data_IF_901534260624
#
_entry.id   IF_901534260624
#
_cell.length_a   1.000
_cell.length_b   1.000
_cell.length_c   1.000
_cell.angle_alpha   90.00
_cell.angle_beta   90.00
_cell.angle_gamma   90.00
#
_symmetry.space_group_name_H-M   'P 1'
#
loop_
_entity.id
_entity.type
_entity.pdbx_description
1 polymer ?
#
# COMPACT_ATOMS: atom_id res chain seq x y z
N UNK A 1 14.38 0.66 14.19
CA UNK A 1 15.50 1.40 14.04
C UNK A 1 15.91 1.40 12.29
N UNK A 2 15.69 3.07 12.36
CA UNK A 2 15.79 3.91 10.70
C UNK A 2 17.31 3.07 10.28
N UNK A 3 17.03 2.93 9.07
CA UNK A 3 17.96 2.73 7.87
C UNK A 3 19.43 3.58 7.90
N UNK A 4 20.52 3.65 8.25
CA UNK A 4 21.42 4.45 7.71
C UNK A 4 21.44 4.15 6.44
N UNK A 5 22.32 5.27 5.42
CA UNK A 5 22.46 5.29 4.57
C UNK A 5 23.37 4.08 3.71
N UNK A 6 24.23 3.22 4.27
CA UNK A 6 25.28 2.13 4.18
C UNK A 6 23.87 1.39 3.44
N UNK A 7 22.61 1.26 4.96
CA UNK A 7 22.05 0.22 4.82
C UNK A 7 20.80 0.36 3.29
N UNK A 8 20.60 1.38 3.36
CA UNK A 8 19.66 2.10 2.18
C UNK A 8 20.22 1.39 0.96
N UNK A 9 21.37 2.08 0.41
CA UNK A 9 21.87 1.94 -0.48
C UNK A 9 22.18 0.28 -1.32
N UNK A 10 22.34 -0.81 0.63
CA UNK A 10 22.28 -2.32 0.10
C UNK A 10 21.21 -2.66 0.03
N UNK A 11 20.03 -1.90 0.62
CA UNK A 11 18.86 -2.68 0.11
C UNK A 11 18.17 -2.60 -1.44
N UNK A 12 18.68 -1.08 -1.91
CA UNK A 12 18.35 -1.15 -3.63
C UNK A 12 19.64 -1.84 -4.32
N UNK A 13 20.81 -2.06 -3.73
CA UNK A 13 21.52 -3.07 -4.83
C UNK A 13 21.17 -4.24 -4.46
N UNK A 14 20.60 -5.17 -2.74
CA UNK A 14 19.99 -6.34 -3.05
C UNK A 14 19.14 -6.57 -4.17
N UNK A 15 18.00 -5.06 -4.14
CA UNK A 15 16.74 -5.20 -5.30
C UNK A 15 17.31 -5.57 -6.65
N UNK A 16 18.21 -5.03 -7.22
CA UNK A 16 18.82 -4.58 -8.69
C UNK A 16 19.82 -5.95 -8.77
N UNK A 17 20.06 -6.71 -7.50
CA UNK A 17 21.36 -7.77 -8.11
C UNK A 17 20.82 -9.17 -7.24
N UNK A 18 19.52 -9.46 -7.48
CA UNK A 18 18.65 -10.62 -6.87
C UNK A 18 19.50 -11.94 -7.27
N UNK A 19 20.44 -12.65 -6.71
CA UNK A 19 21.09 -13.30 -6.38
C UNK A 19 22.63 -13.70 -6.21
N UNK A 20 22.95 -11.67 -5.77
CA UNK A 20 24.32 -11.59 -5.86
C UNK A 20 24.33 -11.12 -4.57
N UNK A 21 23.61 -11.46 -3.25
CA UNK A 21 22.95 -10.38 -2.35
C UNK A 21 23.85 -10.01 -1.32
N UNK A 22 25.24 -10.83 -1.71
CA UNK A 22 26.71 -10.49 -0.30
C UNK A 22 27.57 -9.58 -0.67
N UNK A 23 28.09 -9.63 -1.98
CA UNK A 23 28.69 -8.20 -3.09
C UNK A 23 28.74 -7.31 -2.70
N UNK A 24 28.09 -6.96 -1.80
CA UNK A 24 27.68 -4.71 -1.65
C UNK A 24 28.34 -4.65 -0.22
N UNK A 25 29.60 -4.07 -1.29
CA UNK A 25 30.25 -3.10 -0.50
C UNK A 25 31.12 -2.01 -0.97
N UNK A 26 29.67 -1.04 -0.33
CA UNK A 26 29.95 0.17 -0.89
C UNK A 26 30.21 1.52 1.08
N UNK A 27 30.95 2.47 0.81
CA UNK A 27 31.15 3.55 1.90
C UNK A 27 30.73 4.99 1.07
N UNK A 28 29.83 5.14 1.97
CA UNK A 28 29.44 6.38 0.82
C UNK A 28 30.15 8.09 1.89
N UNK A 29 31.09 7.34 2.79
CA UNK A 29 31.73 8.37 3.11
C UNK A 29 33.34 8.56 2.26
N UNK A 30 33.46 7.14 2.08
CA UNK A 30 34.69 6.99 0.76
C UNK A 30 34.15 7.85 -0.45
N UNK A 31 32.75 7.47 -0.73
CA UNK A 31 32.62 7.35 -1.98
C UNK A 31 32.23 9.73 -2.12
N UNK A 32 31.94 9.93 -1.45
CA UNK A 32 32.36 11.61 -1.15
C UNK A 32 33.56 12.64 -1.14
N UNK A 33 34.18 11.50 -0.23
CA UNK A 33 35.67 11.72 -0.40
C UNK A 33 36.56 11.93 -1.76
N UNK A 34 35.96 11.25 -2.84
CA UNK A 34 36.96 10.86 -4.45
C UNK A 34 35.88 11.03 -5.10
N UNK A 35 34.59 11.51 -4.54
CA UNK A 35 33.30 12.43 -6.22
C UNK A 35 33.09 11.00 -6.64
N UNK A 36 32.99 9.47 -6.11
CA UNK A 36 32.45 8.68 -6.87
C UNK A 36 30.95 8.54 -6.76
N UNK A 37 30.20 8.68 -8.29
CA UNK A 37 28.90 8.32 -8.61
C UNK A 37 28.80 6.69 -7.86
N UNK A 38 27.30 6.45 -7.30
CA UNK A 38 27.28 5.05 -6.57
C UNK A 38 26.20 4.85 -7.83
N UNK A 39 25.67 5.72 -8.69
CA UNK A 39 24.27 5.13 -9.29
C UNK A 39 24.45 3.94 -10.22
N UNK A 40 25.62 3.73 -10.97
CA UNK A 40 25.70 2.71 -11.80
C UNK A 40 26.27 1.52 -11.25
N UNK A 41 26.74 2.08 -10.05
CA UNK A 41 26.81 0.33 -9.18
C UNK A 41 25.68 -0.27 -8.58
N UNK A 42 24.17 0.47 -8.32
CA UNK A 42 23.29 0.10 -8.06
C UNK A 42 22.66 -0.40 -8.89
N UNK A 43 21.91 -0.19 -10.06
CA UNK A 43 21.53 -0.63 -10.73
C UNK A 43 22.32 -0.02 -12.45
N UNK A 44 22.66 -1.13 -12.81
CA UNK A 44 22.91 -1.70 -14.16
C UNK A 44 22.36 -2.01 -15.48
N UNK A 45 21.14 -1.87 -14.91
CA UNK A 45 20.17 -2.57 -15.63
C UNK A 45 19.19 -1.55 -16.16
N UNK A 46 18.21 -2.05 -17.45
CA UNK A 46 17.45 -1.14 -18.16
C UNK A 46 15.83 -1.43 -17.56
N UNK A 47 15.10 -0.65 -16.80
CA UNK A 47 13.77 -1.35 -15.93
C UNK A 47 12.52 -0.33 -17.84
N UNK A 48 11.53 -1.85 -18.05
CA UNK A 48 11.02 -1.11 -19.17
C UNK A 48 9.54 -1.22 -18.59
N UNK A 49 8.49 -0.14 -18.41
CA UNK A 49 7.08 0.02 -18.07
C UNK A 49 6.26 -0.12 -18.59
N UNK A 50 5.44 -0.89 -18.63
CA UNK A 50 4.02 -1.24 -18.80
C UNK A 50 2.56 -0.27 -18.46
N UNK A 51 1.53 -1.11 -18.84
CA UNK A 51 0.37 0.11 -17.76
C UNK A 51 0.29 -1.25 -17.11
N UNK A 52 0.26 -2.36 -16.93
CA UNK A 52 0.12 -3.22 -15.41
C UNK A 52 1.23 -4.08 -14.90
N UNK A 53 2.42 -3.95 -15.38
CA UNK A 53 3.58 -4.28 -15.19
C UNK A 53 4.71 -3.76 -15.46
N UNK A 54 6.14 -4.31 -14.94
CA UNK A 54 7.21 -3.43 -15.51
C UNK A 54 8.41 -4.94 -15.98
N UNK A 55 9.42 -4.58 -17.02
CA UNK A 55 10.72 -5.87 -16.96
C UNK A 55 11.95 -5.22 -16.42
N UNK A 56 12.33 -6.20 -15.39
CA UNK A 56 13.73 -5.28 -14.90
C UNK A 56 14.51 -6.70 -15.50
N UNK A 57 15.55 -6.31 -15.98
CA UNK A 57 16.59 -6.79 -16.98
C UNK A 57 15.37 -8.31 -17.44
N UNK A 58 15.54 -9.60 -16.87
CA UNK A 58 15.17 -10.67 -17.96
C UNK A 58 13.78 -10.65 -16.86
N UNK A 59 13.65 -10.05 -15.32
CA UNK A 59 12.24 -10.51 -14.43
C UNK A 59 10.94 -9.69 -14.59
N UNK A 60 9.98 -10.37 -14.90
CA UNK A 60 8.62 -9.91 -14.70
C UNK A 60 8.47 -9.14 -13.31
N UNK A 61 7.88 -8.20 -13.22
CA UNK A 61 7.37 -7.60 -11.91
C UNK A 61 6.21 -6.82 -12.25
N UNK A 62 5.54 -6.60 -10.95
CA UNK A 62 4.26 -5.76 -11.05
C UNK A 62 3.90 -5.50 -9.81
N UNK A 63 3.65 -4.14 -9.44
CA UNK A 63 3.17 -2.95 -8.08
C UNK A 63 2.07 -3.17 -7.79
N UNK A 64 1.57 -4.37 -7.20
CA UNK A 64 0.41 -3.92 -6.36
C UNK A 64 -0.34 -3.05 -5.33
N UNK A 65 -1.33 -2.86 -4.82
CA UNK A 65 -1.59 -1.94 -3.49
C UNK A 65 -2.81 -2.82 -2.76
N UNK A 66 -2.96 -2.24 -1.53
CA UNK A 66 -4.07 -2.45 -1.00
C UNK A 66 -5.27 -1.44 -1.18
N UNK A 67 -6.03 -1.65 -1.67
CA UNK A 67 -7.74 -0.44 -2.19
C UNK A 67 -8.07 -0.36 -0.85
N UNK A 68 -8.77 -1.51 -0.44
CA UNK A 68 -9.69 -1.30 0.90
C UNK A 68 -9.07 -1.93 1.86
N UNK A 69 -9.40 -1.83 3.29
CA UNK A 69 -8.83 -2.05 4.37
C UNK A 69 -10.29 -2.50 5.10
N UNK A 70 -10.22 -4.11 6.02
CA UNK A 70 -11.23 -3.99 6.80
C UNK A 70 -11.44 -3.11 7.58
N UNK A 71 -12.34 -3.57 8.51
CA UNK A 71 -12.19 -2.48 10.19
C UNK A 71 -11.24 -2.78 11.12
N UNK A 72 -10.80 -4.34 10.62
CA UNK A 72 -9.07 -4.60 11.52
C UNK A 72 -8.71 -5.63 10.57
N UNK A 73 -7.12 -5.93 10.91
CA UNK A 73 -6.46 -5.98 9.86
C UNK A 73 -5.21 -6.54 11.24
N UNK A 74 -5.12 -8.06 10.76
CA UNK A 74 -4.30 -9.00 11.73
C UNK A 74 -2.94 -8.85 11.17
N UNK A 75 -1.68 -8.82 11.86
CA UNK A 75 -0.64 -9.23 11.10
C UNK A 75 -0.21 -9.83 10.62
N UNK A 76 -1.16 -11.28 11.08
CA UNK A 76 -0.79 -12.31 10.31
C UNK A 76 -0.94 -11.95 8.53
N UNK A 77 -1.73 -11.64 7.93
CA UNK A 77 -1.95 -11.02 6.97
C UNK A 77 -0.71 -10.46 5.89
N UNK A 78 0.10 -9.71 6.76
CA UNK A 78 1.92 -9.26 6.07
C UNK A 78 2.85 -10.59 6.37
N UNK A 79 2.40 -11.27 7.01
CA UNK A 79 3.17 -12.43 7.33
C UNK A 79 2.84 -13.69 6.17
N UNK A 80 1.90 -13.41 5.64
CA UNK A 80 1.14 -14.47 4.40
C UNK A 80 1.96 -13.96 3.69
N UNK A 81 1.55 -12.61 3.24
CA UNK A 81 2.29 -11.72 2.18
C UNK A 81 4.19 -12.40 1.59
N UNK A 82 4.54 -11.99 2.65
CA UNK A 82 5.88 -11.95 2.92
C UNK A 82 6.44 -13.86 3.06
N UNK A 83 5.81 -14.67 3.35
CA UNK A 83 6.05 -15.85 3.30
C UNK A 83 5.90 -16.37 1.85
N UNK A 84 5.25 -15.89 1.09
CA UNK A 84 5.61 -16.26 0.31
C UNK A 84 7.01 -16.63 -0.78
N UNK A 85 7.08 -17.91 -1.60
CA UNK A 85 8.35 -18.18 -1.93
C UNK A 85 8.62 -17.18 -3.38
N UNK A 86 8.49 -16.52 -3.32
CA UNK A 86 8.89 -15.38 -4.32
C UNK A 86 9.88 -14.25 -3.84
N UNK A 87 10.51 -13.29 -4.76
CA UNK A 87 10.78 -12.53 -4.96
C UNK A 87 9.86 -11.34 -4.71
N UNK A 88 9.74 -10.67 -3.48
CA UNK A 88 8.86 -9.50 -2.95
C UNK A 88 9.41 -8.27 -2.12
N UNK A 89 8.70 -7.42 -2.51
CA UNK A 89 8.91 -5.99 -1.40
C UNK A 89 7.43 -5.77 -0.98
N UNK A 90 7.58 -5.41 0.18
CA UNK A 90 6.75 -4.72 0.58
C UNK A 90 6.67 -3.25 1.86
N UNK A 91 6.30 -2.81 1.18
CA UNK A 91 6.54 -0.95 1.86
C UNK A 91 5.49 -0.30 2.59
N UNK A 92 5.37 0.02 3.91
CA UNK A 92 4.12 0.21 4.48
C UNK A 92 4.66 1.73 4.59
N UNK A 93 3.97 2.42 4.21
CA UNK A 93 4.03 3.90 3.99
C UNK A 93 2.76 4.28 5.55
N UNK A 94 3.11 4.71 6.81
CA UNK A 94 2.32 5.33 7.69
C UNK A 94 2.40 6.75 7.81
N UNK A 95 1.28 7.71 8.31
CA UNK A 95 1.65 9.23 7.84
C UNK A 95 0.85 9.43 9.42
N UNK A 96 1.13 10.17 10.04
CA UNK A 96 -0.08 10.43 11.17
C UNK A 96 -1.13 11.83 10.51
N UNK A 97 -2.46 11.55 11.12
CA UNK A 97 -3.21 13.10 10.89
C UNK A 97 -2.77 13.75 11.77
N UNK A 98 -2.59 15.08 11.06
CA UNK A 98 -2.78 16.19 12.42
C UNK A 98 -4.03 16.18 13.39
N UNK A 99 -4.08 16.63 14.17
CA UNK A 99 -5.54 16.44 14.65
C UNK A 99 -6.71 17.57 14.60
N UNK A 100 -6.08 18.70 14.21
CA UNK A 100 -6.81 19.89 13.08
C UNK A 100 -7.66 19.18 12.02
N UNK A 101 -6.95 18.10 11.21
CA UNK A 101 -7.19 17.48 10.47
C UNK A 101 -8.20 16.46 10.44
N UNK A 102 -8.04 15.27 11.55
CA UNK A 102 -8.63 14.20 12.39
C UNK A 102 -9.92 14.22 12.31
N UNK A 103 -10.80 15.15 13.20
CA UNK A 103 -12.02 15.55 13.14
C UNK A 103 -12.52 16.47 12.06
N UNK A 104 -12.23 16.64 10.89
CA UNK A 104 -12.46 17.14 9.39
C UNK A 104 -12.79 15.46 8.76
N UNK A 105 -11.82 15.16 9.00
CA UNK A 105 -11.73 13.79 8.06
C UNK A 105 -13.07 13.02 8.61
N UNK A 106 -13.47 12.60 10.02
CA UNK A 106 -13.79 11.72 10.62
C UNK A 106 -15.28 12.51 10.06
N UNK A 107 -15.68 13.35 10.51
CA UNK A 107 -17.10 14.76 9.98
C UNK A 107 -17.16 14.22 8.18
N UNK A 108 -16.45 14.46 7.80
CA UNK A 108 -16.65 14.01 6.29
C UNK A 108 -16.92 12.68 5.97
N UNK A 109 -16.29 11.99 6.48
CA UNK A 109 -16.87 10.35 6.93
C UNK A 109 -18.56 9.89 7.01
N UNK A 110 -18.76 10.68 7.94
CA UNK A 110 -19.97 10.48 8.53
C UNK A 110 -20.85 11.28 7.77
N UNK A 111 -20.72 12.27 7.19
CA UNK A 111 -21.87 12.86 6.11
C UNK A 111 -22.38 12.21 4.93
N UNK A 112 -20.82 11.33 4.66
CA UNK A 112 -20.85 10.77 3.44
C UNK A 112 -22.10 9.70 3.77
N UNK A 113 -22.33 9.21 4.60
CA UNK A 113 -23.16 7.59 4.70
C UNK A 113 -24.13 8.09 5.29
N UNK A 114 -24.40 9.32 6.27
CA UNK A 114 -26.00 9.80 6.07
C UNK A 114 -26.26 10.14 4.53
N UNK A 115 -25.68 10.98 3.99
CA UNK A 115 -26.47 11.43 2.29
C UNK A 115 -26.44 10.25 1.78
N UNK A 116 -25.65 8.93 1.72
CA UNK A 116 -25.98 7.76 0.95
C UNK A 116 -27.19 6.61 1.66
N UNK A 117 -27.48 7.28 3.28
CA UNK A 117 -28.55 6.72 3.65
C UNK A 117 -30.06 7.33 3.39
N UNK A 118 -29.62 8.62 2.98
CA UNK A 118 -31.03 9.47 2.41
C UNK A 118 -31.27 8.99 0.95
N UNK A 119 -29.88 8.89 0.38
CA UNK A 119 -30.27 8.43 -1.58
C UNK A 119 -31.06 7.31 -1.18
N UNK A 120 -30.60 6.67 -0.71
CA UNK A 120 -31.37 5.17 -0.58
C UNK A 120 -32.44 5.02 -0.03
N UNK A 121 -32.66 6.11 0.77
CA UNK A 121 -34.40 6.21 1.37
C UNK A 121 -35.25 7.18 0.43
N UNK A 122 -34.45 7.99 -0.61
CA UNK A 122 -35.57 8.38 -1.79
C UNK A 122 -35.40 7.94 -2.77
N UNK A 123 -34.84 6.63 -2.93
CA UNK A 123 -34.65 5.42 -4.02
C UNK A 123 -36.02 4.75 -3.53
N UNK A 124 -35.95 4.25 -2.20
CA UNK A 124 -37.43 3.45 -2.12
C UNK A 124 -38.23 3.69 -2.08
N UNK A 125 -38.70 5.11 -1.10
CA UNK A 125 -39.65 6.09 -1.59
C UNK A 125 -39.97 5.99 -3.29
N UNK A 126 -39.34 6.36 -3.72
CA UNK A 126 -39.85 6.23 -5.45
C UNK A 126 -40.02 5.07 -5.84
N UNK A 127 -40.24 4.04 -4.97
CA UNK A 127 -40.28 2.77 -5.76
C UNK A 127 -41.60 1.73 -4.96
N UNK A 128 -42.25 3.30 -4.00
CA UNK A 128 -43.14 2.69 -3.21
C UNK A 128 -43.00 2.12 -1.87
N UNK A 129 -41.70 1.58 -1.79
CA UNK A 129 -41.44 1.45 -0.44
C UNK A 129 -40.65 2.00 0.77
N UNK A 130 -41.69 2.60 1.90
CA UNK A 130 -41.61 3.23 2.58
C UNK A 130 -41.08 2.54 3.88
N UNK A 131 -40.23 1.78 3.88
CA UNK A 131 -39.74 0.80 5.01
C UNK A 131 -38.51 2.14 5.18
N UNK A 132 -38.54 2.22 6.29
CA UNK A 132 -37.26 3.14 7.31
C UNK A 132 -35.54 2.18 7.61
N UNK A 133 -36.58 1.10 7.42
CA UNK A 133 -35.15 0.06 7.32
C UNK A 133 -33.63 0.28 6.99
N UNK A 134 -32.43 0.79 7.79
CA UNK A 134 -31.25 1.26 6.84
C UNK A 134 -30.78 0.21 6.89
N UNK A 135 -29.84 -0.15 5.64
CA UNK A 135 -29.10 -1.39 5.23
C UNK A 135 -28.50 -2.11 6.52
N UNK A 136 -28.43 -2.87 6.93
CA UNK A 136 -26.98 -3.50 8.10
C UNK A 136 -25.78 -2.93 7.98
N UNK A 137 -25.22 -2.96 6.31
CA UNK A 137 -23.86 -2.45 5.99
C UNK A 137 -23.85 -1.11 6.02
N UNK A 138 -24.45 -0.33 6.16
CA UNK A 138 -24.46 1.39 6.47
C UNK A 138 -24.91 1.68 7.87
N UNK A 139 -25.82 0.90 8.57
CA UNK A 139 -25.65 1.06 10.33
C UNK A 139 -24.29 0.56 11.02
N UNK A 140 -23.67 -0.28 10.49
CA UNK A 140 -22.71 -0.74 11.07
C UNK A 140 -21.47 0.29 10.68
N UNK A 141 -21.41 0.47 9.43
CA UNK A 141 -20.58 1.55 9.34
C UNK A 141 -20.46 2.88 9.82
N UNK A 142 -22.00 3.09 9.98
CA UNK A 142 -22.19 4.33 10.70
C UNK A 142 -21.61 4.60 12.54
N UNK A 143 -21.59 3.20 12.86
CA UNK A 143 -21.22 2.86 14.45
C UNK A 143 -19.98 2.59 14.69
N UNK A 144 -19.43 2.42 14.08
CA UNK A 144 -17.97 2.08 13.76
C UNK A 144 -17.68 3.96 13.57
N UNK A 145 -17.55 4.19 12.72
CA UNK A 145 -17.40 5.63 12.85
C UNK A 145 -17.65 6.62 13.94
N UNK A 146 -18.79 6.26 14.69
CA UNK A 146 -18.99 6.90 15.74
C UNK A 146 -17.95 6.55 16.82
N UNK A 147 -17.94 5.09 16.95
CA UNK A 147 -16.83 4.94 17.90
C UNK A 147 -15.67 5.30 17.94
N UNK A 148 -15.15 5.64 16.30
CA UNK A 148 -13.62 6.38 16.47
C UNK A 148 -14.01 8.02 16.54
N UNK A 149 -15.04 8.04 16.67
CA UNK A 149 -15.14 9.98 16.85
C UNK A 149 -14.86 9.79 18.56
N UNK A 150 -15.04 9.16 18.73
CA UNK A 150 -15.86 8.73 20.57
C UNK A 150 -13.85 8.56 21.12
N UNK A 151 -13.70 7.64 20.79
CA UNK A 151 -11.77 7.09 20.78
C UNK A 151 -11.11 8.28 20.66
N UNK A 152 -11.26 9.01 19.45
CA UNK A 152 -10.51 10.26 19.29
C UNK A 152 -10.70 11.26 20.05
N UNK A 153 -11.95 11.41 20.77
CA UNK A 153 -12.20 12.60 21.60
C UNK A 153 -11.58 12.54 23.04
N UNK A 154 -12.36 11.00 23.65
CA UNK A 154 -12.12 10.70 25.02
C UNK A 154 -10.90 9.76 25.28
N UNK A 155 -9.96 9.16 24.50
CA UNK A 155 -8.70 8.30 24.66
C UNK A 155 -7.59 8.88 24.10
N UNK A 156 -7.64 10.52 23.28
CA UNK A 156 -6.94 10.92 22.94
C UNK A 156 -6.21 9.88 21.40
N UNK A 157 -6.58 9.01 21.03
CA UNK A 157 -6.58 8.41 20.08
C UNK A 157 -5.90 9.18 18.37
N UNK A 158 -4.77 8.73 17.78
CA UNK A 158 -4.28 9.70 16.48
C UNK A 158 -5.26 9.08 15.40
N UNK A 159 -5.37 9.14 14.58
CA UNK A 159 -5.52 8.38 13.11
C UNK A 159 -4.04 8.42 12.06
N UNK A 160 -4.39 7.33 11.46
CA UNK A 160 -2.86 7.51 10.18
C UNK A 160 -3.74 7.04 9.47
N UNK A 161 -2.69 7.89 7.71
CA UNK A 161 -2.70 7.43 6.66
C UNK A 161 -1.92 6.43 6.49
N UNK A 162 -2.65 5.21 5.75
CA UNK A 162 -1.66 4.15 5.72
C UNK A 162 -1.80 3.53 4.08
N UNK A 163 -0.76 3.48 3.50
CA UNK A 163 -0.56 2.97 2.21
C UNK A 163 0.43 1.42 2.25
N UNK A 164 -0.22 0.57 1.53
CA UNK A 164 0.47 -0.78 1.70
C UNK A 164 1.12 -0.77 0.35
N UNK A 165 2.27 -0.97 -0.70
CA UNK A 165 2.52 -1.38 -1.66
C UNK A 165 3.51 -2.89 -1.71
N UNK A 166 2.85 -3.24 -2.54
CA UNK A 166 3.59 -4.81 -2.96
C UNK A 166 4.22 -5.11 -4.09
N UNK A 167 5.56 -4.85 -4.18
CA UNK A 167 6.51 -5.36 -5.60
C UNK A 167 6.44 -6.79 -5.52
N UNK A 168 5.84 -7.65 -6.77
CA UNK A 168 6.23 -8.72 -6.90
C UNK A 168 7.40 -9.05 -8.18
N UNK A 169 8.54 -10.02 -7.69
CA UNK A 169 9.05 -10.89 -9.03
C UNK A 169 9.04 -12.06 -9.36
N UNK A 170 9.18 -12.16 -10.59
CA UNK A 170 9.04 -13.54 -11.23
C UNK A 170 10.06 -13.80 -12.28
N UNK A 171 10.61 -15.35 -12.94
CA UNK A 171 11.13 -15.19 -14.07
C UNK A 171 10.11 -15.73 -15.15
N UNK A 172 8.87 -15.49 -15.02
CA UNK A 172 8.20 -15.27 -16.01
C UNK A 172 6.66 -15.02 -16.19
N UNK A 173 6.37 -14.21 -16.74
CA UNK A 173 4.94 -13.34 -16.89
C UNK A 173 3.74 -14.50 -16.37
N UNK A 174 3.78 -15.45 -16.18
CA UNK A 174 2.39 -16.54 -16.60
C UNK A 174 2.37 -16.84 -15.13
N UNK A 175 4.23 -16.80 -14.07
CA UNK A 175 4.60 -17.45 -12.84
C UNK A 175 3.87 -15.85 -11.99
N UNK A 176 4.16 -14.67 -12.65
CA UNK A 176 3.94 -13.52 -11.83
C UNK A 176 2.14 -13.78 -11.74
N UNK A 177 1.80 -14.07 -12.76
CA UNK A 177 -0.11 -13.80 -12.97
C UNK A 177 -0.23 -15.04 -11.80
N UNK A 178 0.13 -16.05 -11.52
CA UNK A 178 -0.19 -17.02 -10.74
C UNK A 178 0.07 -16.34 -9.10
N UNK A 179 1.31 -15.72 -9.18
CA UNK A 179 1.73 -15.19 -7.82
C UNK A 179 0.77 -14.23 -7.11
N UNK A 180 0.26 -13.19 -8.24
CA UNK A 180 -0.73 -11.94 -8.03
C UNK A 180 -2.43 -12.45 -7.74
N UNK A 181 -2.36 -13.41 -8.59
CA UNK A 181 -3.67 -14.40 -8.02
C UNK A 181 -3.57 -15.22 -7.01
N UNK A 182 -2.63 -15.80 -6.26
CA UNK A 182 -2.22 -15.87 -5.05
C UNK A 182 -2.14 -14.97 -4.20
N UNK A 183 -1.70 -13.51 -4.20
CA UNK A 183 -1.56 -12.36 -3.27
C UNK A 183 -3.13 -11.91 -2.97
N UNK A 184 -3.52 -11.21 -4.18
CA UNK A 184 -5.22 -11.37 -4.03
C UNK A 184 -6.38 -12.15 -3.50
N UNK A 185 -5.92 -13.43 -3.61
CA UNK A 185 -7.00 -14.63 -2.98
C UNK A 185 -6.19 -14.52 -1.30
N UNK A 186 -5.15 -14.45 -0.83
CA UNK A 186 -4.81 -13.50 0.77
C UNK A 186 -5.40 -12.49 0.62
N UNK A 187 -5.35 -11.13 0.23
CA UNK A 187 -6.52 -10.36 0.60
C UNK A 187 -7.37 -10.75 0.48
N UNK A 188 -8.37 -11.40 0.02
CA UNK A 188 -9.90 -11.29 -0.20
C UNK A 188 -10.10 -12.59 0.90
N UNK A 189 -9.46 -13.44 1.61
CA UNK A 189 -9.30 -14.21 2.59
C UNK A 189 -9.47 -13.51 4.00
N UNK A 190 -8.68 -12.23 3.95
CA UNK A 190 -8.49 -10.85 4.88
C UNK A 190 -9.26 -9.90 4.75
N UNK A 191 -10.68 -9.70 4.16
CA UNK A 191 -11.57 -8.76 3.64
C UNK A 191 -10.83 -7.79 3.22
N UNK A 192 -9.49 -7.93 2.67
CA UNK A 192 -8.69 -6.62 1.80
C UNK A 192 -9.41 -6.62 0.70
N UNK A 193 -9.46 -5.65 -0.43
CA UNK A 193 -9.09 -5.65 -1.66
C UNK A 193 -7.73 -5.16 -1.45
N UNK A 194 -7.11 -5.96 -2.64
CA UNK A 194 -5.67 -5.62 -3.76
C UNK A 194 -6.20 -5.25 -4.89
N UNK A 195 -5.40 -4.49 -5.48
CA UNK A 195 -5.50 -4.29 -6.74
C UNK A 195 -3.98 -3.67 -7.57
N UNK A 196 -3.70 -3.64 -8.90
CA UNK A 196 -2.64 -3.41 -9.58
C UNK A 196 -2.51 -1.79 -9.93
N UNK A 197 -1.53 -1.07 -9.38
CA UNK A 197 -0.77 -0.04 -10.20
C UNK A 197 -0.99 0.28 -11.33
N UNK A 198 -2.43 0.59 -12.01
CA UNK A 198 -2.25 0.47 -13.17
C UNK A 198 -1.61 2.20 -14.01
N UNK A 199 -1.05 2.41 -15.19
CA UNK A 199 -0.16 3.27 -15.63
C UNK A 199 0.88 3.28 -14.63
N UNK A 200 0.92 3.15 -13.35
CA UNK A 200 1.42 4.09 -12.28
C UNK A 200 2.76 2.74 -11.79
N UNK A 201 3.08 1.91 -12.13
CA UNK A 201 4.27 0.99 -11.73
C UNK A 201 5.40 1.75 -11.58
N UNK A 202 5.65 2.58 -12.03
CA UNK A 202 7.40 3.33 -11.84
C UNK A 202 7.19 4.04 -10.73
N UNK A 203 5.86 4.69 -10.52
CA UNK A 203 5.66 5.40 -9.19
C UNK A 203 5.30 4.72 -8.53
N UNK A 204 5.26 3.39 -8.45
CA UNK A 204 4.60 2.32 -7.33
C UNK A 204 6.40 1.74 -7.23
N UNK A 205 6.90 1.98 -8.17
CA UNK A 205 8.43 1.26 -7.25
C UNK A 205 9.03 2.51 -6.20
N UNK A 206 9.27 3.10 -7.02
CA UNK A 206 9.98 4.11 -6.27
C UNK A 206 9.27 4.75 -4.80
N UNK A 207 8.10 4.23 -4.80
CA UNK A 207 7.17 4.69 -3.55
C UNK A 207 7.83 2.96 -3.10
N UNK A 208 8.15 1.91 -3.39
CA UNK A 208 7.96 0.78 -2.64
C UNK A 208 9.45 0.94 -2.18
N UNK A 209 10.27 1.52 -3.02
CA UNK A 209 12.17 1.22 -2.81
C UNK A 209 12.41 2.63 -1.65
N UNK A 210 13.71 2.35 -0.59
CA UNK A 210 13.66 2.95 0.54
C UNK A 210 14.79 4.35 -0.03
N UNK A 211 13.72 5.15 -1.01
CA UNK A 211 14.19 6.38 -1.71
C UNK A 211 14.23 7.85 -1.06
N UNK A 212 13.00 7.23 0.09
CA UNK A 212 12.36 8.22 0.91
C UNK A 212 11.25 9.62 0.02
N UNK A 213 11.03 8.81 -0.98
CA UNK A 213 10.25 9.77 -2.23
C UNK A 213 8.68 8.80 -2.27
N UNK A 214 7.68 9.07 -1.84
CA UNK A 214 6.17 8.74 -2.62
C UNK A 214 5.21 9.08 -3.73
N UNK A 215 5.36 8.80 -4.96
CA UNK A 215 4.74 9.18 -5.86
C UNK A 215 3.41 8.46 -5.83
N UNK A 216 3.16 7.71 -5.33
CA UNK A 216 1.87 7.27 -5.25
C UNK A 216 0.70 7.36 -4.25
N UNK A 217 -0.62 7.92 -4.36
CA UNK A 217 -1.47 8.25 -3.51
C UNK A 217 -2.23 7.51 -3.46
N UNK A 218 -2.24 6.01 -2.89
CA UNK A 218 -2.95 5.30 -2.34
C UNK A 218 -3.28 5.04 -1.02
N UNK A 219 -2.93 5.72 -0.04
CA UNK A 219 -3.48 5.94 1.22
C UNK A 219 -4.72 6.07 1.74
N UNK A 220 -5.06 5.41 2.72
CA UNK A 220 -6.54 5.12 3.41
C UNK A 220 -6.19 5.96 4.71
N UNK A 221 -7.31 6.32 5.18
CA UNK A 221 -7.40 6.43 6.63
C UNK A 221 -7.79 4.92 7.40
N UNK A 222 -6.46 4.13 8.07
CA UNK A 222 -7.27 3.31 9.72
C UNK A 222 -7.29 4.23 10.68
#
# INVERSE_FOLDING_TARGET
>A
MPLNGNERLKVLYDYYHLGDEGSFDFDIKKAKKVGADFKNDLCNGMVKYFPDHFEDESKYCKALFIKKYPSSLSDRFINEITSLPVHSITSIDVVPVPKDLTTKVLQKKYLGIESDIIKQQRVRNKNNDFSTEISYAKRTEKKEIEAIMDDVRENDQCLFFVGVTIILMAESKKELESVCETVETIGKRNSCTIDTHYLKQREALNTALPIGVRQVETMRTL
#
